data_IF_414237251014
#
_entry.id   IF_414237251014
#
_cell.length_a   1.000
_cell.length_b   1.000
_cell.length_c   1.000
_cell.angle_alpha   90.00
_cell.angle_beta   90.00
_cell.angle_gamma   90.00
#
_symmetry.space_group_name_H-M   'P 1'
#
loop_
_entity.id
_entity.type
_entity.pdbx_description
1 polymer ?
#
# COMPACT_ATOMS: atom_id res chain seq x y z
N UNK A 1 6.57 8.49 -33.81
CA UNK A 1 6.47 9.03 -32.51
C UNK A 1 7.74 9.59 -31.87
N UNK A 2 7.67 10.75 -31.05
CA UNK A 2 9.33 11.31 -30.34
C UNK A 2 9.29 10.56 -29.25
N UNK A 3 10.61 10.50 -28.85
CA UNK A 3 10.99 10.37 -27.77
C UNK A 3 10.50 10.81 -26.36
N UNK A 4 10.13 12.17 -26.33
CA UNK A 4 9.16 12.43 -25.10
C UNK A 4 7.81 11.99 -24.85
N UNK A 5 7.06 11.38 -26.27
CA UNK A 5 6.21 10.83 -26.00
C UNK A 5 5.90 9.19 -25.91
N UNK A 6 7.38 8.84 -25.73
CA UNK A 6 7.82 7.58 -25.32
C UNK A 6 7.79 7.52 -23.77
N UNK A 7 8.51 8.06 -23.56
CA UNK A 7 8.51 8.53 -21.47
C UNK A 7 7.22 8.80 -21.30
N UNK A 8 6.48 10.06 -21.72
CA UNK A 8 5.03 9.98 -21.22
C UNK A 8 4.26 8.60 -21.33
N UNK A 9 4.42 7.66 -22.45
CA UNK A 9 3.47 6.07 -22.18
C UNK A 9 4.13 5.37 -21.27
N UNK A 10 5.41 5.20 -20.77
CA UNK A 10 5.85 5.00 -19.62
C UNK A 10 5.41 5.17 -18.22
N UNK A 11 4.57 6.04 -18.19
CA UNK A 11 4.20 6.86 -16.66
C UNK A 11 2.80 6.59 -16.65
N UNK A 12 1.92 5.22 -17.36
CA UNK A 12 0.32 5.43 -17.61
C UNK A 12 0.40 4.15 -17.52
N UNK A 13 1.19 3.05 -17.16
CA UNK A 13 0.68 1.87 -16.81
C UNK A 13 0.74 1.48 -15.24
N UNK A 14 0.53 1.97 -14.21
CA UNK A 14 -0.34 1.84 -13.23
C UNK A 14 -0.15 0.30 -13.41
N UNK A 15 0.23 -0.59 -12.12
CA UNK A 15 -0.45 -1.97 -11.84
C UNK A 15 0.96 -2.38 -11.61
N UNK A 16 2.09 -2.35 -11.14
CA UNK A 16 2.50 -3.24 -9.97
C UNK A 16 4.27 -3.39 -10.23
N UNK A 17 4.74 -2.42 -10.49
CA UNK A 17 6.01 -1.70 -9.21
C UNK A 17 6.30 -1.35 -8.08
N UNK A 18 6.77 -2.60 -7.77
CA UNK A 18 7.23 -2.96 -6.29
C UNK A 18 8.24 -1.72 -5.69
N UNK A 19 7.39 -0.60 -5.26
CA UNK A 19 8.65 0.17 -4.44
C UNK A 19 9.21 0.07 -3.35
N UNK A 20 10.50 0.44 -3.79
CA UNK A 20 11.49 -0.52 -2.81
C UNK A 20 11.46 -0.05 -1.27
N UNK A 21 11.49 -0.93 -0.47
CA UNK A 21 11.26 -0.71 1.55
C UNK A 21 12.00 1.15 1.61
N UNK A 22 13.20 0.74 0.69
CA UNK A 22 14.38 2.29 1.15
C UNK A 22 13.79 3.36 0.28
N UNK A 23 13.10 3.05 -0.28
CA UNK A 23 12.10 4.06 -1.37
C UNK A 23 11.11 4.88 -0.85
N UNK A 24 10.34 4.14 -0.35
CA UNK A 24 9.19 4.57 0.59
C UNK A 24 9.98 5.14 2.13
N UNK A 25 10.76 5.11 3.03
CA UNK A 25 11.82 5.45 4.06
C UNK A 25 11.85 7.35 3.51
N UNK A 26 12.67 6.87 1.90
CA UNK A 26 12.99 8.18 1.71
C UNK A 26 12.04 9.25 0.90
N UNK A 27 11.31 8.70 0.74
CA UNK A 27 9.84 9.61 0.39
C UNK A 27 9.33 10.34 1.41
N UNK A 28 8.90 9.57 1.99
CA UNK A 28 8.10 9.75 3.80
C UNK A 28 9.17 11.06 3.89
N UNK A 29 10.12 10.73 4.24
CA UNK A 29 11.13 11.75 4.92
C UNK A 29 11.21 12.87 4.13
N UNK A 30 11.19 12.97 2.61
CA UNK A 30 10.94 13.89 2.07
C UNK A 30 10.37 14.96 1.63
N UNK A 31 9.27 14.20 1.88
CA UNK A 31 7.68 14.73 2.20
C UNK A 31 7.46 15.23 3.03
N UNK A 32 7.91 15.05 4.49
CA UNK A 32 7.86 15.96 5.15
C UNK A 32 8.90 17.23 5.82
N UNK A 33 9.59 17.28 5.03
CA UNK A 33 10.55 18.50 4.66
C UNK A 33 11.48 18.04 5.98
N UNK A 34 11.70 16.85 6.37
CA UNK A 34 12.83 16.97 7.36
C UNK A 34 14.15 15.91 7.14
N UNK A 35 15.00 16.51 7.49
CA UNK A 35 16.11 15.68 8.25
C UNK A 35 16.57 14.15 8.69
N UNK A 36 17.32 13.53 8.23
CA UNK A 36 17.34 12.27 8.49
C UNK A 36 17.59 11.86 9.97
N UNK A 37 17.92 12.98 10.70
CA UNK A 37 17.92 13.07 12.60
C UNK A 37 16.48 13.67 13.06
N UNK A 38 16.01 14.70 12.61
CA UNK A 38 14.56 14.87 12.84
C UNK A 38 13.47 13.76 12.74
N UNK A 39 13.82 12.90 11.26
CA UNK A 39 12.67 11.91 10.98
C UNK A 39 13.19 10.60 11.97
N UNK A 40 14.06 10.74 12.23
CA UNK A 40 14.60 9.62 12.80
C UNK A 40 13.85 9.79 14.48
N UNK A 41 14.02 10.98 15.12
CA UNK A 41 13.19 11.33 16.25
C UNK A 41 12.18 11.20 16.20
N UNK A 42 10.91 11.54 14.71
CA UNK A 42 9.76 11.15 14.67
C UNK A 42 9.25 9.36 14.73
N UNK A 43 9.95 8.80 13.95
CA UNK A 43 10.16 6.63 14.27
C UNK A 43 10.50 6.35 15.24
N UNK A 44 11.23 7.40 16.22
CA UNK A 44 11.17 6.96 17.25
C UNK A 44 12.64 5.81 17.41
N UNK A 45 13.79 6.42 16.30
CA UNK A 45 14.88 5.60 15.75
C UNK A 45 16.18 6.12 15.92
N UNK A 46 17.00 5.98 15.77
CA UNK A 46 18.86 6.54 15.51
C UNK A 46 18.65 7.15 14.45
N UNK A 47 19.21 7.93 13.81
CA UNK A 47 19.63 8.74 12.70
C UNK A 47 20.47 7.63 11.84
N UNK A 48 21.25 7.25 12.55
CA UNK A 48 22.21 5.73 12.11
C UNK A 48 21.20 4.63 11.16
N UNK A 49 20.05 4.19 11.60
CA UNK A 49 19.44 3.29 11.55
C UNK A 49 18.01 3.56 10.13
N UNK A 50 17.71 5.08 10.14
CA UNK A 50 17.34 5.67 9.24
C UNK A 50 18.52 5.95 8.36
N UNK A 51 19.31 6.32 8.15
CA UNK A 51 20.21 5.81 7.13
C UNK A 51 20.32 4.79 6.28
N UNK A 52 20.39 3.53 6.99
CA UNK A 52 20.85 2.22 6.40
C UNK A 52 19.47 2.25 6.15
N UNK A 53 18.11 2.04 6.58
CA UNK A 53 17.43 1.92 5.58
C UNK A 53 16.65 3.05 4.64
N UNK A 54 17.22 4.17 4.51
CA UNK A 54 17.10 4.83 3.12
C UNK A 54 18.30 4.26 2.35
N UNK A 55 19.47 3.75 2.76
CA UNK A 55 20.39 3.50 1.64
C UNK A 55 19.98 2.26 1.24
N UNK A 56 19.05 0.80 1.82
CA UNK A 56 18.68 -0.38 1.93
C UNK A 56 19.97 -0.98 2.05
N UNK A 57 20.62 -0.76 3.35
CA UNK A 57 21.62 -1.87 4.19
C UNK A 57 20.91 -2.48 4.43
N UNK A 58 19.72 -1.93 5.37
CA UNK A 58 18.72 -3.16 6.45
C UNK A 58 17.69 -2.78 5.98
N UNK A 59 16.88 -3.76 5.83
CA UNK A 59 14.77 -3.82 5.75
C UNK A 59 14.34 -2.69 6.89
N UNK A 60 13.90 -1.98 6.87
CA UNK A 60 12.95 -1.54 8.05
C UNK A 60 11.66 -1.93 7.84
N UNK A 61 11.82 -1.98 9.92
CA UNK A 61 10.61 -2.91 10.69
C UNK A 61 9.01 -3.01 9.56
N UNK A 62 8.42 -3.32 9.32
CA UNK A 62 6.88 -3.24 8.75
C UNK A 62 6.29 -2.10 9.55
N UNK A 63 6.51 -1.61 11.07
CA UNK A 63 5.50 -0.63 11.27
C UNK A 63 6.23 0.69 10.59
N UNK A 64 7.52 0.70 10.18
CA UNK A 64 8.02 1.87 10.07
C UNK A 64 7.37 1.70 8.76
N UNK A 65 7.30 0.85 7.64
CA UNK A 65 6.98 1.13 6.10
C UNK A 65 5.71 2.03 6.52
N UNK A 66 4.44 1.05 7.07
CA UNK A 66 3.00 1.77 7.40
C UNK A 66 3.06 3.08 7.52
N UNK A 67 3.96 3.54 8.99
CA UNK A 67 3.69 5.14 9.20
C UNK A 67 4.52 5.61 7.76
N UNK A 68 5.67 5.39 7.24
CA UNK A 68 6.00 6.20 5.98
C UNK A 68 5.26 6.16 4.99
N UNK A 69 4.29 5.27 4.91
CA UNK A 69 3.14 4.68 3.81
C UNK A 69 2.02 5.98 4.10
N UNK A 70 1.73 6.32 5.53
CA UNK A 70 0.12 6.72 6.02
C UNK A 70 1.01 8.54 5.31
N UNK A 71 2.28 9.04 5.76
CA UNK A 71 2.61 9.86 5.24
C UNK A 71 2.92 10.05 4.25
N UNK A 72 2.76 9.62 2.92
CA UNK A 72 3.05 9.42 1.52
C UNK A 72 1.00 9.78 1.39
N UNK A 73 0.92 9.37 1.88
CA UNK A 73 -1.09 9.44 1.48
C UNK A 73 -1.23 10.78 2.00
N UNK A 74 -0.64 11.45 3.49
CA UNK A 74 -0.94 12.60 3.79
C UNK A 74 -1.08 13.65 3.06
N UNK A 75 -1.34 13.52 1.35
CA UNK A 75 -2.17 14.64 1.07
C UNK A 75 -3.05 14.45 0.82
N UNK A 76 -3.82 15.88 1.59
CA UNK A 76 -5.13 16.20 2.32
C UNK A 76 -6.49 15.87 0.74
N UNK A 77 -6.34 14.73 0.05
CA UNK A 77 -7.55 14.29 0.18
C UNK A 77 -7.72 13.29 1.27
N UNK A 78 -8.64 13.93 2.00
CA UNK A 78 -9.56 13.04 3.22
C UNK A 78 -9.69 11.34 2.00
N UNK A 79 -8.69 10.85 2.96
CA UNK A 79 -9.16 8.92 2.81
C UNK A 79 -10.42 8.97 3.52
N UNK A 80 -11.68 9.03 2.29
CA UNK A 80 -12.75 8.85 2.73
C UNK A 80 -12.75 7.87 2.97
N UNK A 81 -13.37 6.76 4.09
CA UNK A 81 -13.14 5.90 4.68
C UNK A 81 -13.93 4.94 3.45
N UNK A 82 -13.17 3.78 2.68
CA UNK A 82 -13.49 3.06 1.69
C UNK A 82 -15.16 2.82 1.89
N UNK A 83 -15.60 3.52 0.73
CA UNK A 83 -17.03 3.45 0.55
C UNK A 83 -17.47 1.96 0.66
N UNK A 84 -18.77 1.25 1.17
CA UNK A 84 -19.39 -0.12 1.39
C UNK A 84 -18.56 -0.68 -0.47
N UNK A 85 -19.33 -0.13 -1.37
CA UNK A 85 -19.22 -0.36 -2.57
C UNK A 85 -17.80 -0.88 -2.81
N UNK A 86 -16.84 0.38 -2.50
CA UNK A 86 -14.78 0.32 -3.15
C UNK A 86 -14.76 -1.49 -1.71
N UNK A 87 -15.06 -1.45 -0.78
CA UNK A 87 -14.91 -2.45 -0.06
C UNK A 87 -15.57 -3.78 -0.57
N UNK A 88 -16.85 -3.64 -0.67
CA UNK A 88 -17.57 -4.72 -2.08
C UNK A 88 -17.15 -5.04 -3.00
N UNK A 89 -16.26 -4.67 -3.75
CA UNK A 89 -15.46 -4.48 -4.69
C UNK A 89 -14.10 -5.26 -4.67
N UNK A 90 -13.63 -5.02 -3.70
CA UNK A 90 -11.60 -5.47 -3.37
C UNK A 90 -12.63 -6.67 -2.75
N UNK A 91 -13.61 -7.21 -2.29
CA UNK A 91 -14.20 -8.61 -2.38
C UNK A 91 -14.15 -9.52 -3.48
N UNK A 92 -15.36 -8.48 -4.05
CA UNK A 92 -15.00 -9.32 -5.43
C UNK A 92 -14.06 -9.45 -5.78
N UNK A 93 -12.97 -8.68 -6.81
CA UNK A 93 -11.80 -8.90 -6.91
C UNK A 93 -11.25 -9.94 -6.36
N UNK A 94 -10.78 -10.19 -5.08
CA UNK A 94 -10.04 -11.34 -4.81
C UNK A 94 -10.53 -12.53 -4.29
N UNK A 95 -11.91 -12.11 -4.12
CA UNK A 95 -12.52 -13.59 -4.75
C UNK A 95 -12.92 -14.23 -5.67
N UNK A 96 -13.13 -13.44 -6.71
CA UNK A 96 -13.02 -14.14 -8.20
C UNK A 96 -11.99 -14.59 -9.01
N UNK A 97 -11.01 -14.35 -8.17
CA UNK A 97 -9.77 -15.49 -8.49
C UNK A 97 -10.16 -17.05 -8.76
N UNK A 98 -9.63 -17.51 -9.70
CA UNK A 98 -9.98 -18.86 -9.55
C UNK A 98 -9.57 -20.00 -8.53
N UNK A 99 -7.88 -19.61 -7.71
CA UNK A 99 -8.29 -20.05 -5.99
C UNK A 99 -8.93 -19.69 -5.17
N UNK A 100 -10.13 -19.70 -5.69
CA UNK A 100 -11.05 -19.33 -4.48
C UNK A 100 -12.39 -19.60 -4.68
N UNK A 101 -12.35 -20.49 -6.16
CA UNK A 101 -13.75 -21.13 -5.94
C UNK A 101 -14.41 -22.01 -4.97
N UNK A 102 -13.34 -22.94 -4.69
CA UNK A 102 -14.23 -23.77 -3.30
C UNK A 102 -14.67 -22.72 -1.59
N UNK A 103 -14.00 -21.51 -1.83
CA UNK A 103 -13.89 -21.07 -0.66
C UNK A 103 -15.54 -20.03 -1.02
N UNK A 104 -15.68 -19.44 -1.84
CA UNK A 104 -17.09 -19.18 -2.60
C UNK A 104 -18.43 -20.52 -2.78
N UNK A 105 -17.83 -21.69 -2.97
CA UNK A 105 -19.02 -22.96 -2.77
C UNK A 105 -19.55 -22.90 -1.44
N UNK A 106 -18.35 -22.90 -0.88
CA UNK A 106 -18.91 -23.35 0.54
C UNK A 106 -19.34 -22.33 1.34
N UNK A 107 -19.39 -20.82 1.35
CA UNK A 107 -19.91 -19.96 1.65
C UNK A 107 -21.50 -19.88 0.73
N UNK A 108 -21.44 -19.89 -0.16
CA UNK A 108 -22.98 -20.24 -0.47
C UNK A 108 -23.60 -20.85 0.04
N UNK A 109 -22.87 -22.70 0.19
CA UNK A 109 -23.64 -23.62 1.12
C UNK A 109 -24.16 -23.09 2.50
N UNK A 110 -23.77 -22.46 3.27
CA UNK A 110 -23.96 -21.73 4.52
C UNK A 110 -25.03 -20.77 4.35
N UNK A 111 -24.68 -19.83 3.51
CA UNK A 111 -26.26 -18.78 3.25
C UNK A 111 -27.16 -19.18 3.12
N UNK A 112 -26.89 -20.48 1.87
CA UNK A 112 -28.95 -20.82 1.19
C UNK A 112 -28.92 -21.78 2.57
N UNK A 113 -28.17 -22.52 3.74
CA UNK A 113 -28.65 -23.30 4.50
C UNK A 113 -29.02 -22.80 5.42
N UNK A 114 -28.73 -21.38 5.82
CA UNK A 114 -29.75 -20.28 6.55
C UNK A 114 -31.17 -19.77 6.42
N UNK A 115 -31.37 -19.51 5.08
CA UNK A 115 -32.36 -19.08 4.29
C UNK A 115 -33.25 -20.37 4.36
N UNK A 116 -33.05 -21.47 4.39
CA UNK A 116 -34.31 -22.51 4.35
C UNK A 116 -34.56 -23.10 5.58
N UNK A 117 -34.33 -22.11 7.01
CA UNK A 117 -34.41 -22.12 8.59
C UNK A 117 -34.96 -21.57 8.83
N UNK A 118 -35.22 -20.32 8.32
CA UNK A 118 -36.72 -18.90 8.59
C UNK A 118 -37.57 -19.68 7.76
#
# INVERSE_FOLDING_TARGET
MNNNQFMHFMDNNINNSVIPASDIVKRARKKSGLTQIKFAHLLGKAQSEVSKYEGGAVDPPGSIIIHCMNILNDDRNEVAAPSVDSIIQKLKNGFDAPGHAMARSLIMGIILNEERKG
#
